data_IF_321352327474
#
_entry.id   IF_321352327474
#
_cell.length_a   1.000
_cell.length_b   1.000
_cell.length_c   1.000
_cell.angle_alpha   90.00
_cell.angle_beta   90.00
_cell.angle_gamma   90.00
#
_symmetry.space_group_name_H-M   'P 1'
#
loop_
_entity.id
_entity.type
_entity.pdbx_description
1 polymer ?
#
# COMPACT_ATOMS: atom_id res chain seq x y z
N UNK A 1 13.80 11.60 4.29
CA UNK A 1 12.88 10.41 4.14
C UNK A 1 12.43 9.31 3.28
N UNK A 2 11.84 8.61 3.53
CA UNK A 2 11.16 7.60 2.00
C UNK A 2 9.58 7.39 2.33
N UNK A 3 8.83 7.08 1.15
CA UNK A 3 7.34 6.86 1.67
C UNK A 3 7.02 5.58 0.80
N UNK A 4 6.48 4.78 1.01
CA UNK A 4 5.44 3.97 0.17
C UNK A 4 4.75 4.32 -0.41
N UNK A 5 4.88 4.50 -1.55
CA UNK A 5 4.14 5.02 -2.88
C UNK A 5 3.25 3.95 -3.74
N UNK A 6 3.47 2.60 -3.95
CA UNK A 6 2.77 1.97 -4.49
C UNK A 6 3.15 0.25 -3.91
N UNK A 7 2.26 -0.80 -4.10
CA UNK A 7 2.79 -2.15 -4.01
C UNK A 7 1.76 -2.90 -4.58
N UNK A 8 2.55 -3.88 -5.74
CA UNK A 8 2.38 -4.93 -6.20
C UNK A 8 2.33 -6.50 -5.69
N UNK A 9 1.60 -7.16 -5.07
CA UNK A 9 1.93 -8.53 -4.93
C UNK A 9 1.43 -9.87 -5.46
N UNK A 10 1.76 -10.48 -6.15
CA UNK A 10 1.11 -11.63 -6.72
C UNK A 10 1.73 -13.30 -5.96
N UNK A 11 1.08 -13.74 -5.80
CA UNK A 11 1.09 -15.28 -5.07
C UNK A 11 1.34 -16.08 -5.69
N UNK A 12 2.31 -16.80 -5.92
CA UNK A 12 1.71 -17.94 -6.93
C UNK A 12 1.66 -19.40 -6.07
N UNK A 13 1.72 -19.59 -4.76
CA UNK A 13 1.71 -20.72 -3.79
C UNK A 13 1.85 -20.03 -2.03
N UNK A 14 1.13 -21.04 -1.50
CA UNK A 14 0.96 -20.82 0.00
C UNK A 14 2.56 -21.21 0.63
N UNK A 15 2.93 -20.06 1.13
CA UNK A 15 3.88 -19.52 1.96
C UNK A 15 3.70 -21.05 2.93
N UNK A 16 4.90 -21.73 3.41
CA UNK A 16 4.94 -22.83 3.99
C UNK A 16 5.15 -21.36 5.80
N UNK A 17 4.91 -22.66 6.83
CA UNK A 17 4.19 -22.55 8.31
C UNK A 17 5.55 -22.07 8.32
N UNK A 18 6.52 -22.46 8.46
CA UNK A 18 7.82 -22.03 9.09
C UNK A 18 8.92 -22.47 7.56
N UNK A 19 9.91 -21.71 7.64
CA UNK A 19 11.23 -21.96 6.42
C UNK A 19 12.06 -20.49 6.65
N UNK A 20 13.44 -20.90 6.19
CA UNK A 20 14.23 -19.93 5.48
C UNK A 20 13.62 -19.76 4.07
N UNK A 21 13.26 -18.76 3.72
CA UNK A 21 12.80 -18.18 2.42
C UNK A 21 14.24 -17.65 1.51
N UNK A 22 14.59 -17.92 0.70
CA UNK A 22 15.16 -17.08 -0.30
C UNK A 22 14.97 -16.07 -1.38
N UNK A 23 14.77 -14.12 -0.99
CA UNK A 23 14.41 -13.93 -1.90
C UNK A 23 15.39 -12.63 -2.92
N UNK A 24 15.33 -12.60 -3.76
CA UNK A 24 15.90 -11.27 -4.75
C UNK A 24 15.21 -10.39 -4.98
N UNK A 25 16.11 -9.68 -4.59
CA UNK A 25 15.44 -8.20 -4.82
C UNK A 25 16.64 -7.20 -6.11
N UNK A 26 15.85 -6.48 -6.65
CA UNK A 26 16.55 -5.53 -7.55
C UNK A 26 15.52 -4.16 -7.67
N UNK A 27 16.42 -3.13 -7.70
CA UNK A 27 15.95 -2.16 -8.51
C UNK A 27 15.57 -1.94 -10.18
N UNK A 28 14.10 -2.03 -10.31
CA UNK A 28 13.84 -1.85 -11.64
C UNK A 28 13.98 -0.42 -12.75
N UNK A 29 13.72 0.38 -12.04
CA UNK A 29 13.79 1.91 -11.87
C UNK A 29 13.77 2.77 -11.24
N UNK A 30 14.48 3.90 -11.73
CA UNK A 30 14.26 5.07 -11.04
C UNK A 30 14.29 6.25 -11.69
N UNK A 31 12.68 7.11 -11.44
CA UNK A 31 12.28 8.19 -12.04
C UNK A 31 12.43 9.47 -11.50
N UNK A 32 12.71 10.25 -12.41
CA UNK A 32 12.68 11.89 -11.97
C UNK A 32 11.36 12.47 -11.91
N UNK A 33 10.41 12.56 -10.77
CA UNK A 33 9.03 13.53 -10.60
C UNK A 33 9.47 14.72 -10.72
N UNK A 34 10.87 15.07 -10.75
CA UNK A 34 10.64 16.82 -10.52
C UNK A 34 11.51 17.19 -9.00
N UNK A 35 10.43 17.13 -8.28
CA UNK A 35 10.72 17.78 -6.84
C UNK A 35 11.11 16.21 -5.72
N UNK A 36 11.04 15.32 -6.40
CA UNK A 36 11.60 13.68 -5.72
C UNK A 36 11.96 12.98 -6.90
N UNK A 37 12.12 11.93 -6.60
CA UNK A 37 12.52 10.47 -6.89
C UNK A 37 11.62 9.72 -6.85
N UNK A 38 10.96 8.69 -7.70
CA UNK A 38 10.39 7.18 -7.72
C UNK A 38 10.96 6.14 -7.81
N UNK A 39 11.61 5.27 -6.98
CA UNK A 39 11.94 4.06 -7.02
C UNK A 39 11.28 3.23 -7.34
N UNK A 40 11.85 2.06 -7.93
CA UNK A 40 10.92 0.74 -8.21
C UNK A 40 11.57 -0.26 -7.82
N UNK A 41 11.36 -1.24 -7.02
CA UNK A 41 11.85 -2.66 -6.40
C UNK A 41 11.15 -3.23 -6.51
N UNK A 42 11.96 -4.50 -7.51
CA UNK A 42 10.90 -5.85 -7.61
C UNK A 42 12.02 -6.48 -6.20
N UNK A 43 11.00 -7.87 -5.67
CA UNK A 43 11.55 -8.54 -4.59
C UNK A 43 10.94 -9.89 -5.36
N UNK A 44 11.47 -11.12 -5.54
CA UNK A 44 10.84 -12.26 -5.91
C UNK A 44 11.13 -13.65 -5.47
N UNK A 45 10.62 -14.27 -5.26
CA UNK A 45 10.77 -15.68 -4.56
C UNK A 45 9.99 -17.21 -5.44
N UNK A 46 10.35 -18.32 -4.99
CA UNK A 46 9.60 -19.47 -5.44
C UNK A 46 8.20 -19.27 -5.15
N UNK A 47 7.53 -18.44 -4.23
CA UNK A 47 6.16 -18.63 -3.46
C UNK A 47 5.37 -17.08 -4.13
N UNK A 48 6.32 -16.18 -4.30
CA UNK A 48 5.25 -14.64 -4.66
C UNK A 48 6.58 -13.52 -5.31
N UNK A 49 5.67 -12.77 -5.74
CA UNK A 49 6.82 -11.47 -6.40
C UNK A 49 5.91 -10.32 -5.98
N UNK A 50 6.61 -9.22 -5.17
CA UNK A 50 5.94 -8.37 -4.73
C UNK A 50 6.75 -6.89 -5.70
N UNK A 51 6.52 -5.84 -6.01
CA UNK A 51 6.99 -4.54 -6.26
C UNK A 51 6.84 -3.22 -5.34
N UNK A 52 7.70 -2.43 -5.39
CA UNK A 52 7.30 -1.43 -4.29
C UNK A 52 7.64 -0.09 -4.96
N UNK A 53 7.13 0.57 -5.00
CA UNK A 53 7.30 2.09 -5.37
C UNK A 53 7.46 3.02 -4.22
N UNK A 54 8.65 3.37 -4.16
CA UNK A 54 9.74 4.22 -3.23
C UNK A 54 9.59 5.60 -3.96
N UNK A 55 8.87 6.31 -3.44
CA UNK A 55 8.91 8.10 -3.48
C UNK A 55 10.04 8.41 -2.32
N UNK A 56 10.87 8.99 -2.73
CA UNK A 56 11.76 9.89 -2.12
C UNK A 56 11.42 11.71 -2.44
N UNK A 57 11.26 12.57 -1.15
CA UNK A 57 10.91 13.73 -1.44
C UNK A 57 12.29 14.02 -1.22
N UNK A 58 12.49 15.24 -2.34
CA UNK A 58 14.12 15.87 -2.65
C UNK A 58 14.75 15.46 -3.66
N UNK A 59 14.38 14.43 -4.04
CA UNK A 59 15.67 13.76 -4.79
C UNK A 59 15.52 13.38 -6.21
N UNK A 60 14.66 14.70 -6.96
CA UNK A 60 14.78 14.57 -7.89
C UNK A 60 15.40 16.04 -8.92
N UNK A 61 14.91 16.47 -10.18
CA UNK A 61 15.57 17.43 -10.82
C UNK A 61 16.58 17.12 -11.09
N UNK A 62 17.02 16.09 -11.43
CA UNK A 62 18.50 15.89 -12.34
C UNK A 62 17.99 15.81 -14.01
N UNK A 63 17.02 15.63 -14.31
CA UNK A 63 16.62 15.79 -15.85
C UNK A 63 16.52 14.34 -16.25
N UNK A 64 16.46 13.13 -15.59
CA UNK A 64 15.92 11.79 -15.88
C UNK A 64 14.60 11.53 -16.22
N UNK A 65 14.89 10.68 -16.85
CA UNK A 65 13.41 9.85 -17.31
C UNK A 65 12.49 10.01 -16.48
N UNK A 66 11.32 10.91 -16.32
CA UNK A 66 9.67 10.59 -15.76
C UNK A 66 9.24 9.19 -15.68
N UNK A 67 9.74 8.51 -16.09
CA UNK A 67 9.00 6.50 -16.18
C UNK A 67 7.81 7.21 -16.69
N UNK A 68 6.75 6.17 -16.27
CA UNK A 68 5.36 5.75 -16.83
C UNK A 68 4.51 7.18 -16.21
N UNK A 69 3.40 7.42 -16.48
CA UNK A 69 2.21 7.98 -15.88
C UNK A 69 1.45 7.43 -15.30
N UNK A 70 1.29 7.09 -13.92
CA UNK A 70 -0.03 6.40 -13.53
C UNK A 70 -1.33 6.85 -13.61
N UNK A 71 -1.18 8.02 -14.48
CA UNK A 71 -2.11 8.80 -14.78
C UNK A 71 -3.50 8.21 -15.83
N UNK A 72 -3.49 7.11 -15.47
CA UNK A 72 -4.67 5.87 -15.84
C UNK A 72 -6.06 6.85 -15.29
N UNK A 73 -6.99 7.23 -16.22
CA UNK A 73 -8.22 7.56 -15.56
C UNK A 73 -8.55 6.87 -14.69
N UNK A 74 -9.00 6.54 -13.13
CA UNK A 74 -9.41 6.12 -12.60
C UNK A 74 -10.63 5.99 -13.20
N UNK A 75 -11.25 4.92 -13.79
CA UNK A 75 -12.67 4.58 -14.41
C UNK A 75 -13.56 4.88 -12.86
N UNK A 76 -14.15 6.09 -13.02
CA UNK A 76 -14.94 6.24 -11.21
C UNK A 76 -15.62 5.01 -11.11
N UNK A 77 -15.23 3.93 -10.39
CA UNK A 77 -15.63 2.43 -10.09
C UNK A 77 -17.29 3.17 -9.47
N UNK A 78 -18.04 2.35 -10.15
CA UNK A 78 -19.33 2.59 -9.54
C UNK A 78 -19.45 1.27 -7.99
N UNK A 79 -19.29 1.63 -7.05
CA UNK A 79 -19.09 1.43 -5.92
C UNK A 79 -20.54 0.23 -6.11
N UNK A 80 -20.31 -1.21 -5.87
CA UNK A 80 -21.73 -2.43 -5.58
C UNK A 80 -21.31 -2.55 -3.96
N UNK A 81 -20.03 -2.35 -3.54
CA UNK A 81 -20.14 -2.39 -1.87
C UNK A 81 -19.56 -1.18 -1.04
N UNK A 82 -19.50 -1.38 -0.22
CA UNK A 82 -18.96 -0.34 0.99
C UNK A 82 -18.39 -0.58 2.39
N UNK A 83 -17.78 -0.59 3.20
CA UNK A 83 -17.33 -0.41 4.31
C UNK A 83 -16.32 -0.10 5.04
N UNK A 84 -16.78 0.50 6.53
CA UNK A 84 -15.67 0.99 7.22
C UNK A 84 -15.07 0.20 8.57
N UNK A 85 -13.70 0.64 8.75
CA UNK A 85 -13.25 0.35 9.61
C UNK A 85 -12.45 1.34 10.31
N UNK A 86 -12.52 1.39 11.74
CA UNK A 86 -11.85 2.36 12.76
C UNK A 86 -10.55 1.60 13.05
N UNK A 87 -9.36 2.02 12.28
CA UNK A 87 -8.00 1.94 13.42
C UNK A 87 -7.85 2.18 14.60
N UNK A 88 -7.33 1.33 15.95
CA UNK A 88 -6.88 1.59 16.61
C UNK A 88 -5.68 2.69 16.88
N UNK A 89 -5.36 3.16 17.89
CA UNK A 89 -4.74 4.39 18.31
C UNK A 89 -3.36 3.28 18.69
N UNK A 90 -3.51 2.18 18.49
CA UNK A 90 -1.81 1.27 18.90
C UNK A 90 -2.06 1.00 17.96
N UNK A 91 -2.54 0.98 16.66
CA UNK A 91 -2.56 0.18 15.38
C UNK A 91 -0.80 0.21 15.22
N UNK A 92 -0.38 1.09 14.71
CA UNK A 92 0.70 1.40 14.22
C UNK A 92 2.02 1.01 15.47
N UNK A 93 1.73 0.52 16.60
CA UNK A 93 2.77 0.03 17.42
C UNK A 93 2.58 -1.76 17.39
N UNK A 94 1.39 -2.39 17.15
CA UNK A 94 1.08 -3.05 16.41
C UNK A 94 1.61 -3.52 15.56
N UNK A 95 1.57 -2.86 14.35
CA UNK A 95 1.77 -3.06 13.04
C UNK A 95 3.41 -3.66 13.11
N UNK A 96 4.34 -2.49 14.25
CA UNK A 96 5.62 -2.96 14.06
C UNK A 96 5.94 -4.14 14.45
N UNK A 97 5.23 -4.87 15.18
CA UNK A 97 5.55 -6.32 15.18
C UNK A 97 6.12 -7.20 14.43
N UNK A 98 5.83 -6.97 13.05
CA UNK A 98 6.07 -7.19 11.99
C UNK A 98 7.00 -7.42 11.28
N UNK A 99 7.55 -6.08 11.38
CA UNK A 99 8.67 -6.13 10.98
C UNK A 99 9.71 -4.32 10.55
N UNK A 100 8.67 -3.93 10.42
CA UNK A 100 8.89 -2.38 9.84
C UNK A 100 8.93 -1.47 10.98
N UNK A 101 10.14 -0.99 11.40
CA UNK A 101 10.73 -0.42 12.85
C UNK A 101 10.50 1.39 12.55
N UNK A 102 10.62 1.89 11.69
CA UNK A 102 10.58 3.23 10.97
C UNK A 102 10.06 4.37 12.14
N UNK A 103 10.91 4.45 12.56
CA UNK A 103 10.13 5.72 13.37
C UNK A 103 9.03 6.55 13.49
N UNK A 104 8.93 7.23 12.30
CA UNK A 104 8.33 7.87 11.28
C UNK A 104 6.50 6.93 11.94
N UNK A 105 6.82 5.83 12.57
CA UNK A 105 4.91 5.51 12.89
C UNK A 105 4.95 5.35 14.06
N UNK A 106 5.82 5.92 15.07
CA UNK A 106 5.84 6.07 16.30
C UNK A 106 6.47 7.41 17.11
N UNK A 107 7.05 7.59 16.88
CA UNK A 107 7.75 9.01 17.34
C UNK A 107 7.34 10.03 16.70
N UNK A 108 6.55 11.28 17.37
CA UNK A 108 6.27 12.29 17.63
C UNK A 108 7.40 13.19 16.64
N UNK A 109 8.55 13.38 17.44
CA UNK A 109 9.81 14.72 16.56
C UNK A 109 9.66 13.98 15.09
N UNK A 110 10.10 12.72 14.53
CA UNK A 110 10.56 12.23 13.87
C UNK A 110 9.30 12.14 12.77
N UNK A 111 8.20 11.94 13.14
CA UNK A 111 6.51 12.73 12.55
C UNK A 111 6.44 13.71 11.62
N UNK A 112 7.59 15.37 12.63
CA UNK A 112 7.15 16.68 12.86
C UNK A 112 8.26 16.82 11.56
N UNK A 113 9.38 16.30 12.04
CA UNK A 113 10.66 16.91 10.62
C UNK A 113 10.32 16.28 9.41
N UNK A 114 9.77 15.51 9.62
CA UNK A 114 9.22 14.86 7.92
C UNK A 114 7.74 15.23 7.80
N UNK A 115 7.15 16.23 8.36
CA UNK A 115 5.62 17.58 8.08
C UNK A 115 4.72 16.41 8.00
N UNK A 116 4.67 15.69 9.18
CA UNK A 116 3.50 15.27 9.83
C UNK A 116 2.60 15.75 10.87
N UNK A 117 1.94 15.79 11.23
CA UNK A 117 1.16 16.17 12.63
C UNK A 117 1.85 15.50 13.81
N UNK A 118 1.34 14.24 13.32
CA UNK A 118 1.95 13.11 14.68
C UNK A 118 2.35 11.68 13.90
N UNK A 119 2.73 10.85 14.31
CA UNK A 119 2.72 9.54 13.76
C UNK A 119 1.62 9.16 12.77
N UNK A 120 2.14 8.58 11.70
CA UNK A 120 1.42 7.92 10.40
C UNK A 120 1.34 6.01 10.67
N UNK A 121 0.18 5.36 9.99
CA UNK A 121 -0.12 4.63 10.11
C UNK A 121 0.62 3.73 8.86
N UNK A 122 1.29 2.66 8.94
CA UNK A 122 1.91 2.07 7.53
C UNK A 122 0.90 2.14 6.45
N UNK A 123 1.47 2.08 5.46
CA UNK A 123 1.08 2.40 4.19
C UNK A 123 -0.02 0.38 4.12
N UNK A 124 1.11 -0.41 4.31
CA UNK A 124 0.82 -1.76 4.28
C UNK A 124 0.02 -2.53 5.29
N UNK A 125 0.07 -1.37 6.52
CA UNK A 125 -1.13 -1.98 7.41
C UNK A 125 -2.33 -1.71 7.01
N UNK A 126 -2.57 -0.17 6.60
CA UNK A 126 -3.94 -0.04 6.07
C UNK A 126 -4.61 -0.63 4.59
N UNK A 127 -3.35 -1.14 3.37
CA UNK A 127 -3.28 -2.28 2.47
C UNK A 127 -4.36 -3.38 2.94
N UNK A 128 -3.73 -4.10 4.07
CA UNK A 128 -3.57 -5.16 4.80
C UNK A 128 -5.26 -4.74 5.54
N UNK A 129 -5.22 -4.02 5.67
CA UNK A 129 -6.89 -3.88 6.66
C UNK A 129 -7.83 -4.02 5.19
N UNK A 130 -7.06 -3.03 4.33
CA UNK A 130 -8.64 -3.17 3.11
C UNK A 130 -8.75 -4.47 2.34
N UNK A 131 -7.61 -5.02 2.29
CA UNK A 131 -7.58 -6.67 1.62
C UNK A 131 -8.47 -7.78 2.46
N UNK A 132 -8.55 -7.75 3.60
CA UNK A 132 -9.18 -8.33 4.51
C UNK A 132 -10.48 -7.81 4.92
N UNK A 133 -10.62 -6.43 4.93
CA UNK A 133 -12.08 -6.13 4.69
C UNK A 133 -12.30 -6.57 3.11
N UNK A 134 -11.96 -6.77 1.99
CA UNK A 134 -12.48 -7.36 0.87
C UNK A 134 -12.65 -8.92 0.76
N UNK A 135 -11.78 -9.41 0.98
CA UNK A 135 -11.93 -10.99 1.51
C UNK A 135 -13.05 -11.41 1.92
N UNK A 136 -13.63 -10.59 2.79
CA UNK A 136 -14.88 -11.08 4.33
C UNK A 136 -15.96 -10.72 3.46
N UNK A 137 -15.70 -9.64 2.33
CA UNK A 137 -17.17 -8.70 1.85
C UNK A 137 -17.25 -10.15 0.27
N UNK A 138 -16.45 -10.88 -0.09
CA UNK A 138 -16.33 -11.88 -1.44
C UNK A 138 -16.53 -13.31 -0.42
N UNK A 139 -16.70 -13.42 0.70
CA UNK A 139 -16.86 -15.02 0.96
C UNK A 139 -15.39 -15.59 0.94
N UNK A 140 -14.65 -14.56 0.53
CA UNK A 140 -13.17 -15.44 0.64
C UNK A 140 -12.21 -15.12 2.30
N UNK A 141 -11.00 -16.45 2.17
CA UNK A 141 -9.94 -15.68 3.37
C UNK A 141 -9.19 -15.08 2.83
N UNK A 142 -8.37 -14.10 3.68
CA UNK A 142 -6.98 -13.47 3.34
C UNK A 142 -6.12 -14.53 2.61
N UNK A 143 -5.87 -15.11 3.24
CA UNK A 143 -4.97 -16.64 2.93
C UNK A 143 -5.44 -16.84 1.26
N UNK A 144 -6.15 -16.75 0.68
CA UNK A 144 -6.77 -17.25 -0.57
C UNK A 144 -6.17 -15.79 -2.00
N UNK A 145 -5.60 -15.06 -1.34
CA UNK A 145 -5.56 -13.61 -2.10
C UNK A 145 -3.81 -14.01 -3.20
N UNK A 146 -4.23 -14.12 -4.77
CA UNK A 146 -3.36 -13.96 -5.61
C UNK A 146 -2.89 -12.81 -6.29
N UNK A 147 -3.69 -11.94 -5.84
CA UNK A 147 -3.07 -10.37 -6.59
C UNK A 147 -3.52 -9.49 -5.66
N UNK A 148 -2.73 -8.42 -5.48
CA UNK A 148 -3.17 -7.11 -4.99
C UNK A 148 -2.00 -6.07 -5.67
N UNK A 149 -2.89 -4.59 -5.96
CA UNK A 149 -2.32 -3.95 -6.48
C UNK A 149 -2.81 -2.47 -5.99
N UNK A 150 -2.01 -1.79 -5.20
CA UNK A 150 -2.64 -0.27 -4.84
C UNK A 150 -1.39 0.74 -4.89
N UNK A 151 -2.22 1.86 -5.05
CA UNK A 151 -1.31 2.98 -4.73
C UNK A 151 -1.58 3.67 -3.77
N UNK A 152 -0.69 4.43 -2.89
CA UNK A 152 -0.79 5.19 -1.29
C UNK A 152 -0.49 6.53 -1.42
N UNK A 153 -2.19 7.07 -1.65
CA UNK A 153 -2.03 8.60 -1.87
C UNK A 153 -1.89 9.93 -0.94
N UNK A 154 -2.56 9.47 0.15
CA UNK A 154 -2.27 10.06 1.88
C UNK A 154 -2.13 8.96 2.91
N UNK A 155 -1.28 10.05 3.51
CA UNK A 155 -1.10 9.35 4.96
C UNK A 155 -2.44 8.68 5.58
N UNK A 156 -2.39 7.70 6.65
CA UNK A 156 -3.45 7.52 7.40
C UNK A 156 -3.03 7.73 8.84
N UNK A 157 -3.67 8.03 9.74
CA UNK A 157 -3.03 8.45 11.25
C UNK A 157 -3.97 7.27 12.35
N UNK A 158 -3.33 6.85 13.11
CA UNK A 158 -3.67 5.60 13.82
C UNK A 158 -5.09 6.09 14.99
N UNK A 159 -6.23 5.48 14.88
CA UNK A 159 -7.63 6.20 15.06
C UNK A 159 -8.73 6.53 14.50
N UNK A 160 -8.31 6.86 12.79
CA UNK A 160 -8.89 7.16 11.49
C UNK A 160 -9.77 5.86 11.17
N UNK A 161 -10.99 6.91 10.83
CA UNK A 161 -11.83 6.07 10.27
C UNK A 161 -11.99 5.69 8.49
N UNK A 162 -11.42 4.35 8.28
CA UNK A 162 -11.01 3.96 7.07
C UNK A 162 -12.35 3.70 6.11
N UNK A 163 -13.04 4.22 5.28
CA UNK A 163 -13.89 4.15 4.32
C UNK A 163 -13.07 2.98 3.15
N UNK A 164 -13.75 1.59 2.99
CA UNK A 164 -13.54 1.08 1.55
C UNK A 164 -14.89 0.83 0.84
N UNK A 165 -14.55 0.94 -0.46
CA UNK A 165 -15.53 1.18 -1.43
C UNK A 165 -14.82 0.11 -2.60
N UNK A 166 -15.57 -0.72 -3.13
CA UNK A 166 -15.17 -2.13 -4.03
C UNK A 166 -16.32 -2.29 -5.08
N UNK A 167 -15.94 -2.80 -6.52
CA UNK A 167 -16.74 -2.76 -7.35
C UNK A 167 -16.62 -4.46 -7.71
N UNK A 168 -17.18 -5.67 -7.66
CA UNK A 168 -17.17 -6.88 -7.80
C UNK A 168 -17.73 -7.66 -9.04
N UNK A 169 -18.26 -6.85 -10.17
CA UNK A 169 -18.54 -7.14 -11.28
C UNK A 169 -17.92 -7.72 -12.41
N UNK A 170 -16.35 -7.74 -11.89
CA UNK A 170 -15.33 -8.38 -12.65
C UNK A 170 -14.54 -9.61 -11.75
N UNK A 171 -13.76 -10.38 -12.65
CA UNK A 171 -13.08 -11.09 -11.83
C UNK A 171 -11.85 -10.76 -11.05
N UNK A 172 -11.68 -9.04 -11.09
CA UNK A 172 -10.86 -8.20 -10.29
C UNK A 172 -11.32 -7.07 -9.68
N UNK A 173 -11.83 -7.56 -9.07
CA UNK A 173 -12.13 -6.68 -7.29
C UNK A 173 -11.49 -5.42 -7.79
N UNK A 174 -11.92 -3.79 -7.97
CA UNK A 174 -11.50 -2.97 -7.67
C UNK A 174 -11.77 -1.85 -6.70
N UNK A 175 -11.06 -1.47 -6.37
CA UNK A 175 -11.32 -0.68 -5.09
C UNK A 175 -10.66 0.52 -4.60
N UNK A 176 -11.17 1.74 -3.70
CA UNK A 176 -10.35 2.37 -3.37
C UNK A 176 -11.01 2.55 -2.02
N UNK A 177 -9.72 3.28 -1.01
CA UNK A 177 -9.66 3.95 0.55
C UNK A 177 -9.80 5.08 0.73
N UNK A 178 -10.65 5.67 1.81
CA UNK A 178 -10.78 7.15 2.03
C UNK A 178 -10.52 7.12 3.54
N UNK A 179 -10.22 8.39 3.99
CA UNK A 179 -10.26 8.52 5.21
C UNK A 179 -10.92 10.43 5.26
N UNK A 180 -12.23 10.20 5.69
CA UNK A 180 -13.19 11.29 5.57
C UNK A 180 -13.31 11.47 3.67
N UNK A 181 -13.29 12.98 3.73
CA UNK A 181 -13.04 13.42 1.87
C UNK A 181 -11.52 13.04 1.06
N UNK A 182 -10.72 12.41 2.31
CA UNK A 182 -9.41 12.54 1.69
C UNK A 182 -9.39 10.56 0.90
N UNK A 183 -8.71 10.63 -0.24
CA UNK A 183 -8.45 9.51 -1.11
C UNK A 183 -7.07 9.12 -0.38
N UNK A 184 -7.10 7.64 0.45
CA UNK A 184 -5.87 7.09 0.71
C UNK A 184 -5.16 5.72 0.37
N UNK A 185 -6.38 5.30 -0.72
CA UNK A 185 -5.84 4.22 -1.62
C UNK A 185 -6.18 4.58 -3.01
N UNK A 186 -5.75 4.73 -3.82
CA UNK A 186 -6.22 5.00 -4.93
C UNK A 186 -6.00 3.44 -6.22
N UNK A 187 -6.79 3.42 -7.31
CA UNK A 187 -6.76 2.40 -7.89
C UNK A 187 -6.33 0.88 -7.87
N UNK A 188 -6.68 0.15 -6.62
CA UNK A 188 -6.67 -0.59 -5.67
C UNK A 188 -7.40 -1.72 -6.46
N UNK A 189 -6.21 -2.81 -6.81
CA UNK A 189 -6.96 -4.53 -7.81
C UNK A 189 -6.60 -5.21 -6.62
N UNK A 190 -7.86 -6.28 -6.54
CA UNK A 190 -7.42 -7.62 -5.74
C UNK A 190 -8.06 -8.78 -6.66
N UNK A 191 -7.34 -10.10 -6.21
CA UNK A 191 -7.94 -11.26 -6.74
C UNK A 191 -7.54 -12.14 -5.74
N UNK A 192 -8.87 -13.13 -5.35
CA UNK A 192 -8.63 -14.15 -4.33
C UNK A 192 -8.86 -15.67 -5.29
#
# INVERSE_FOLDING_TARGET
>A
YSLHASQYLEVYRSLPKSANIETFGKITGVWDKGKAALMDIEVECEYFRASYGIFLPGFGGWGGDRGVSLSEKVKKTRSSWSCKFTTSTEQAALYRLTGDLHPIHIDPVVAQENNFERPILHGLCTLGIVARMIAEAVGARPTDLKKLDARFSSPVLPGDLIEVSADYNSSDINFEARVGSISVIKGGRAFF
#
